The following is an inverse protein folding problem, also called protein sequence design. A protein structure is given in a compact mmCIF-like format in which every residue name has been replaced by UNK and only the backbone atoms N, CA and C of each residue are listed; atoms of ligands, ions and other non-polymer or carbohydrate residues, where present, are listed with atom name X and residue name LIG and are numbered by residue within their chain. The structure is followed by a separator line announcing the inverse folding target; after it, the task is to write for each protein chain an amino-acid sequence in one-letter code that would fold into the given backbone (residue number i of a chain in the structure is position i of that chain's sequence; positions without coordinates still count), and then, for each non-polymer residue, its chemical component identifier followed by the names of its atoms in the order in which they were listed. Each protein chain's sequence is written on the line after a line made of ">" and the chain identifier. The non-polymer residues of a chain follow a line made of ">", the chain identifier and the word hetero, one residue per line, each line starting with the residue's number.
data_IF_690792463160
#
_entry.id   IF_690792463160
#
_cell.length_a   1.000
_cell.length_b   1.000
_cell.length_c   1.000
_cell.angle_alpha   90.00
_cell.angle_beta   90.00
_cell.angle_gamma   90.00
#
_symmetry.space_group_name_H-M   'P 1'
#
loop_
_entity.id
_entity.type
_entity.pdbx_description
1 polymer ?
#
# COMPACT_ATOMS: atom_id res chain seq x y z
N UNK A 1 5.97 -4.87 8.65
CA UNK A 1 5.93 -4.12 8.98
C UNK A 1 4.57 -3.55 9.85
N UNK A 2 3.85 -4.27 9.13
CA UNK A 2 2.03 -3.53 10.01
C UNK A 2 2.05 -4.43 11.11
N UNK A 3 2.29 -5.43 11.58
CA UNK A 3 1.99 -6.65 12.65
C UNK A 3 3.21 -5.49 13.54
N UNK A 4 4.42 -5.08 13.22
CA UNK A 4 5.53 -4.61 13.88
C UNK A 4 4.86 -2.95 14.92
N UNK A 5 4.18 -2.30 14.21
CA UNK A 5 3.35 -1.00 14.27
C UNK A 5 4.65 0.02 14.78
N UNK A 6 5.83 0.04 14.69
CA UNK A 6 6.76 0.55 15.65
C UNK A 6 6.31 2.35 15.74
N UNK A 7 5.59 2.90 15.26
CA UNK A 7 5.38 4.52 15.73
C UNK A 7 3.92 4.24 16.30
N UNK A 8 3.84 5.79 16.92
CA UNK A 8 3.05 5.75 17.91
C UNK A 8 1.89 6.27 16.44
N UNK A 9 2.10 6.77 15.70
CA UNK A 9 1.03 6.81 14.47
C UNK A 9 1.74 6.68 13.12
N UNK A 10 0.87 6.88 12.08
CA UNK A 10 1.61 6.86 10.64
C UNK A 10 2.05 5.71 10.26
N UNK A 11 2.20 4.61 10.71
CA UNK A 11 2.60 3.42 10.17
C UNK A 11 1.34 2.90 8.98
N UNK A 12 0.63 3.21 8.47
CA UNK A 12 0.11 2.93 7.65
C UNK A 12 0.92 3.60 6.17
N UNK A 13 0.95 5.04 6.38
CA UNK A 13 1.38 6.34 5.33
C UNK A 13 3.07 5.21 5.05
N UNK A 14 3.86 5.43 5.68
CA UNK A 14 4.79 5.09 6.24
C UNK A 14 5.25 3.64 5.28
N UNK A 15 4.45 2.73 6.08
CA UNK A 15 4.77 1.66 5.56
C UNK A 15 4.63 1.16 3.95
N UNK A 16 3.30 1.82 3.49
CA UNK A 16 2.92 2.20 2.15
C UNK A 16 4.27 2.19 1.57
N UNK A 17 4.66 3.37 1.65
CA UNK A 17 5.76 4.18 0.92
C UNK A 17 7.19 2.87 0.88
N UNK A 18 7.84 2.44 2.21
CA UNK A 18 8.06 1.72 2.53
C UNK A 18 8.28 0.14 1.63
N UNK A 19 7.26 -0.04 1.14
CA UNK A 19 6.72 -1.04 0.53
C UNK A 19 7.55 -0.70 -0.89
N UNK A 20 6.87 0.44 -1.37
CA UNK A 20 6.82 0.56 -2.62
C UNK A 20 8.15 0.56 -3.01
N UNK A 21 9.36 1.32 -2.10
CA UNK A 21 10.52 1.37 -2.55
C UNK A 21 11.40 0.18 -2.86
N UNK A 22 10.86 -0.97 -1.89
CA UNK A 22 11.50 -2.26 -1.81
C UNK A 22 10.98 -2.54 -3.22
N UNK A 23 9.99 -2.54 -3.62
CA UNK A 23 9.55 -3.42 -5.13
C UNK A 23 10.09 -2.28 -6.00
N UNK A 24 10.29 -1.27 -5.84
CA UNK A 24 10.67 -0.78 -7.25
C UNK A 24 12.83 -1.08 -7.50
N UNK A 25 13.17 -0.80 -5.97
CA UNK A 25 14.44 -1.54 -5.50
C UNK A 25 14.84 -2.82 -6.46
N UNK A 26 14.10 -3.76 -6.35
CA UNK A 26 14.19 -4.98 -6.31
C UNK A 26 13.52 -5.58 -7.48
N UNK A 27 12.40 -5.48 -7.82
CA UNK A 27 11.65 -5.60 -8.81
C UNK A 27 10.98 -4.73 -9.92
N UNK A 28 11.24 -3.73 -9.97
CA UNK A 28 11.28 -2.51 -10.73
C UNK A 28 9.71 -2.09 -11.16
N UNK A 29 8.78 -2.11 -10.07
CA UNK A 29 7.62 -2.69 -10.06
C UNK A 29 7.43 -1.52 -8.58
N UNK A 30 5.95 -1.15 -8.86
CA UNK A 30 5.33 -0.29 -7.70
C UNK A 30 3.87 -0.72 -7.67
N UNK A 31 3.21 -0.15 -6.80
CA UNK A 31 1.58 -0.67 -6.56
C UNK A 31 0.88 0.79 -6.78
N UNK A 32 -0.30 0.49 -7.84
CA UNK A 32 -1.09 1.60 -8.37
C UNK A 32 -2.42 1.21 -6.93
N UNK A 33 -2.09 2.66 -5.72
CA UNK A 33 -3.01 2.05 -4.99
C UNK A 33 -4.52 3.05 -5.55
N UNK A 34 -4.63 3.77 -6.28
CA UNK A 34 -5.46 3.78 -6.85
C UNK A 34 -6.65 2.65 -7.32
N UNK A 35 -5.83 1.88 -7.82
CA UNK A 35 -7.11 0.76 -7.86
C UNK A 35 -7.27 -0.46 -6.92
N UNK A 36 -7.28 0.50 -5.70
CA UNK A 36 -7.71 -0.17 -4.09
C UNK A 36 -8.47 0.22 -3.68
N UNK A 37 -9.77 -0.20 -3.33
CA UNK A 37 -10.69 0.24 -2.65
C UNK A 37 -10.24 0.62 -1.17
N UNK A 38 -10.31 1.36 -0.66
CA UNK A 38 -10.32 1.88 1.18
C UNK A 38 -10.47 1.04 1.64
N UNK A 39 -12.09 0.26 1.48
CA UNK A 39 -12.79 -0.24 2.57
C UNK A 39 -11.60 -2.47 2.20
N UNK A 40 -11.46 -2.20 0.75
CA UNK A 40 -11.04 -3.56 0.68
C UNK A 40 -9.33 -3.62 1.24
N UNK A 41 -8.70 -2.55 0.93
CA UNK A 41 -7.51 -2.67 1.47
C UNK A 41 -7.57 -3.06 3.12
N UNK A 42 -8.43 -2.13 4.08
CA UNK A 42 -8.57 -1.87 5.68
C UNK A 42 -9.04 -3.50 5.63
N UNK A 43 -10.19 -3.90 5.12
CA UNK A 43 -10.38 -5.06 5.81
C UNK A 43 -9.18 -6.04 5.20
N UNK A 44 -8.74 -6.36 3.91
CA UNK A 44 -7.39 -7.19 3.77
C UNK A 44 -6.15 -7.25 5.35
N UNK A 45 -5.88 -5.86 5.49
CA UNK A 45 -4.89 -5.47 6.29
C UNK A 45 -5.28 -6.49 7.42
N UNK A 46 -6.67 -5.95 8.00
CA UNK A 46 -7.29 -6.60 8.93
C UNK A 46 -6.69 -7.89 9.27
N UNK A 47 -7.48 -8.92 8.20
CA UNK A 47 -7.15 -10.59 7.81
C UNK A 47 -5.79 -11.15 8.01
N UNK A 48 -4.96 -9.83 7.45
CA UNK A 48 -3.58 -10.40 6.80
C UNK A 48 -2.65 -11.00 8.25
N UNK A 49 -3.03 -10.64 9.57
CA UNK A 49 -2.33 -11.11 10.59
C UNK A 49 -2.51 -12.75 10.89
N UNK A 50 -3.82 -12.99 10.20
CA UNK A 50 -3.78 -14.51 10.08
C UNK A 50 -3.73 -14.98 9.05
N UNK A 51 -4.00 -14.55 7.79
CA UNK A 51 -3.67 -14.75 6.44
C UNK A 51 -3.56 -13.85 5.80
N UNK A 52 -2.66 -13.92 4.98
CA UNK A 52 -1.42 -12.37 3.96
C UNK A 52 -2.52 -12.84 2.77
N UNK A 53 -3.51 -13.98 2.33
CA UNK A 53 -3.74 -14.06 0.86
C UNK A 53 -4.51 -13.26 0.15
N UNK A 54 -5.45 -12.49 1.03
CA UNK A 54 -6.04 -11.32 0.36
C UNK A 54 -5.12 -10.44 0.10
N UNK A 55 -4.51 -10.00 1.12
CA UNK A 55 -3.86 -8.65 0.62
C UNK A 55 -2.97 -8.86 -0.43
N UNK A 56 -2.73 -10.28 -0.65
CA UNK A 56 -0.93 -10.55 -1.89
C UNK A 56 -1.87 -10.62 -3.06
N UNK A 57 -3.48 -10.71 -3.26
CA UNK A 57 -4.14 -10.75 -3.99
C UNK A 57 -4.30 -9.39 -4.69
N UNK A 58 -4.99 -8.39 -3.40
CA UNK A 58 -5.23 -7.33 -4.14
C UNK A 58 -3.73 -6.07 -4.71
N UNK A 59 -2.57 -6.65 -4.09
CA UNK A 59 -2.04 -5.54 -4.07
C UNK A 59 -0.54 -6.36 -5.56
N UNK A 60 -1.39 -7.85 -6.05
CA UNK A 60 -0.71 -8.38 -7.37
C UNK A 60 -2.18 -7.66 -8.87
N UNK A 61 -2.90 -7.33 -8.42
CA UNK A 61 -4.24 -6.94 -8.97
C UNK A 61 -3.28 -5.79 -9.66
N UNK A 62 -2.53 -4.39 -8.76
CA UNK A 62 -2.20 -3.53 -9.14
C UNK A 62 -0.96 -2.99 -8.71
N UNK A 63 -0.27 -3.78 -9.24
CA UNK A 63 1.17 -3.67 -9.73
C UNK A 63 1.31 -3.09 -11.12
N UNK A 64 2.22 -1.91 -11.12
CA UNK A 64 2.74 -1.84 -12.71
C UNK A 64 3.76 -1.16 -12.66
N UNK A 65 4.30 -1.45 -13.41
CA UNK A 65 5.67 -1.21 -13.75
C UNK A 65 6.06 0.65 -14.42
N UNK A 66 5.33 1.47 -14.37
CA UNK A 66 5.23 2.74 -14.56
C UNK A 66 5.80 3.40 -13.26
N UNK A 67 7.07 3.31 -12.57
CA UNK A 67 8.23 3.09 -11.43
C UNK A 67 8.67 5.08 -11.44
N UNK A 68 9.26 5.47 -12.57
CA UNK A 68 9.27 6.74 -13.17
C UNK A 68 8.06 8.07 -13.22
N UNK A 69 6.87 7.51 -12.89
CA UNK A 69 5.85 8.54 -13.10
C UNK A 69 5.48 9.45 -11.74
N UNK A 70 5.83 10.94 -12.03
CA UNK A 70 5.91 11.43 -10.63
C UNK A 70 4.54 11.30 -10.57
N UNK A 71 3.11 11.20 -11.10
CA UNK A 71 1.95 11.19 -11.29
C UNK A 71 1.38 10.13 -10.37
N UNK A 72 1.74 8.96 -10.75
CA UNK A 72 1.91 7.64 -10.10
C UNK A 72 2.23 7.93 -8.62
N UNK A 73 3.41 8.47 -8.53
CA UNK A 73 3.99 8.67 -7.23
C UNK A 73 3.16 9.70 -6.33
N UNK A 74 2.43 11.00 -6.66
CA UNK A 74 1.67 11.41 -6.27
C UNK A 74 -0.19 11.13 -5.86
N UNK A 75 -0.37 10.69 -7.14
CA UNK A 75 -1.81 9.21 -6.60
C UNK A 75 -1.15 8.48 -5.65
N UNK A 76 -0.36 8.10 -5.38
CA UNK A 76 -0.09 6.91 -4.16
C UNK A 76 -0.02 7.78 -3.04
N UNK A 77 0.07 8.89 -3.19
CA UNK A 77 0.56 9.34 -1.67
C UNK A 77 -1.31 10.23 -1.39
N UNK A 78 -1.67 10.77 -1.93
CA UNK A 78 -3.13 11.17 -2.03
C UNK A 78 -3.83 9.56 -1.40
N UNK A 79 -4.34 8.69 -2.15
CA UNK A 79 -4.71 7.53 -1.84
C UNK A 79 -4.10 6.50 -0.37
N UNK A 80 -3.21 6.62 -0.18
CA UNK A 80 -2.26 6.59 0.91
C UNK A 80 -2.61 7.24 2.02
N UNK A 81 -2.92 8.86 1.69
CA UNK A 81 -3.71 9.41 3.18
C UNK A 81 -5.16 9.35 2.96
N UNK A 82 -6.01 9.14 2.19
CA UNK A 82 -7.39 8.72 1.70
C UNK A 82 -7.90 7.72 2.82
N UNK A 83 -6.72 6.62 2.63
CA UNK A 83 -7.19 5.04 3.62
C UNK A 83 -7.00 5.42 4.64
N UNK A 84 -6.34 6.54 5.48
CA UNK A 84 -6.05 7.11 7.24
C UNK A 84 -7.36 7.73 7.35
N UNK A 85 -8.10 8.56 6.52
CA UNK A 85 -9.00 9.63 6.91
C UNK A 85 -10.40 8.74 7.03
N UNK A 86 -10.65 9.47 8.58
CA UNK A 86 -12.08 8.86 9.18
C UNK A 86 -13.04 8.81 8.40
N UNK A 87 -14.19 8.70 8.36
CA UNK A 87 -15.57 8.47 7.61
C UNK A 87 -16.01 9.98 7.55
#
# INVERSE_FOLDING_TARGET
>A
MNVAHPFMEGNGRSTRIWLDLMLKTRHQCCIDWSKIGKYDYLEAMRQSVADASRIKQLLHQAVTNDTGSREMFMKGIDYSYYYEQED
#
